data_IF_182725387837
#
_entry.id   IF_182725387837
#
_cell.length_a   1.000
_cell.length_b   1.000
_cell.length_c   1.000
_cell.angle_alpha   90.00
_cell.angle_beta   90.00
_cell.angle_gamma   90.00
#
_symmetry.space_group_name_H-M   'P 1'
#
loop_
_entity.id
_entity.type
_entity.pdbx_description
1 polymer ?
#
# COMPACT_ATOMS: atom_id res chain seq x y z
N UNK A 1 1.08 13.16 26.69
CA UNK A 1 -0.36 14.03 26.83
C UNK A 1 -1.15 14.53 26.29
N UNK A 2 -2.21 14.31 25.61
CA UNK A 2 -2.99 14.56 24.71
C UNK A 2 -3.92 15.54 25.44
N UNK A 3 -3.55 16.99 24.78
CA UNK A 3 -4.35 18.58 25.18
C UNK A 3 -5.34 18.63 24.02
N UNK A 4 -6.70 18.52 24.14
CA UNK A 4 -7.61 18.80 23.15
C UNK A 4 -8.83 19.08 23.88
N UNK A 5 -9.42 20.29 23.06
CA UNK A 5 -9.25 21.40 21.64
C UNK A 5 -7.85 21.70 21.91
N UNK A 6 -7.07 21.97 20.71
CA UNK A 6 -5.86 22.25 20.66
C UNK A 6 -5.88 23.09 18.99
N UNK A 7 -5.02 23.81 19.22
CA UNK A 7 -4.64 24.45 17.77
C UNK A 7 -3.21 24.03 17.21
N UNK A 8 -2.50 23.83 17.58
CA UNK A 8 -1.60 22.60 16.82
C UNK A 8 -1.87 21.42 17.38
N UNK A 9 -1.05 20.42 15.86
CA UNK A 9 -1.51 19.03 15.80
C UNK A 9 -0.93 18.37 17.13
N UNK A 10 -1.22 16.98 17.50
CA UNK A 10 -1.13 16.46 18.83
C UNK A 10 -0.25 14.91 18.21
N UNK A 11 0.62 14.51 18.92
CA UNK A 11 1.29 13.20 19.03
C UNK A 11 0.42 12.55 19.64
N UNK A 12 0.10 11.28 19.37
CA UNK A 12 -0.42 10.41 19.86
C UNK A 12 0.74 8.62 20.03
N UNK A 13 0.92 8.54 21.23
CA UNK A 13 2.38 7.27 20.78
C UNK A 13 1.90 6.69 21.73
N UNK A 14 0.97 6.28 22.94
CA UNK A 14 0.95 5.43 24.25
C UNK A 14 -0.89 5.08 23.88
N UNK A 15 -1.19 3.99 24.90
CA UNK A 15 -2.11 3.88 24.92
C UNK A 15 -3.07 4.32 25.64
N UNK A 16 -2.59 5.13 26.96
CA UNK A 16 -3.94 6.13 27.50
C UNK A 16 -4.04 7.22 27.03
N UNK A 17 -3.27 7.88 26.15
CA UNK A 17 -3.30 9.03 25.26
C UNK A 17 -4.46 8.09 24.37
N UNK A 18 -4.32 7.65 23.64
CA UNK A 18 -5.09 6.78 22.43
C UNK A 18 -6.28 5.90 23.32
N UNK A 19 -6.78 5.86 24.27
CA UNK A 19 -8.17 5.45 24.85
C UNK A 19 -8.50 7.03 25.23
N UNK A 20 -8.43 7.83 25.62
CA UNK A 20 -8.78 9.40 25.65
C UNK A 20 -8.80 10.10 24.19
N UNK A 21 -8.07 9.81 23.06
CA UNK A 21 -8.30 10.29 21.98
C UNK A 21 -9.65 9.79 21.50
N UNK A 22 -9.74 8.17 21.86
CA UNK A 22 -11.28 7.44 21.40
C UNK A 22 -12.50 7.91 21.72
N UNK A 23 -12.16 8.30 23.19
CA UNK A 23 -13.46 8.73 23.64
C UNK A 23 -14.01 10.39 23.74
N UNK A 24 -12.91 11.26 23.35
CA UNK A 24 -12.71 12.41 23.02
C UNK A 24 -14.05 12.70 21.33
N UNK A 25 -13.23 11.91 20.05
CA UNK A 25 -13.74 11.49 19.28
C UNK A 25 -15.17 11.08 18.98
N UNK A 26 -15.57 10.10 20.49
CA UNK A 26 -17.35 9.92 20.31
C UNK A 26 -18.06 10.92 20.80
N UNK A 27 -17.21 12.07 21.89
CA UNK A 27 -18.51 13.02 22.83
C UNK A 27 -18.74 13.88 21.73
N UNK A 28 -20.31 14.00 22.15
CA UNK A 28 -21.25 14.91 21.54
C UNK A 28 -21.31 16.35 22.48
N UNK A 29 -20.12 16.65 23.14
CA UNK A 29 -19.64 17.90 23.96
C UNK A 29 -18.42 18.98 22.91
N UNK A 30 -18.33 17.82 21.95
CA UNK A 30 -16.97 19.18 21.18
C UNK A 30 -17.76 19.44 20.25
N UNK A 31 -17.13 21.05 20.35
CA UNK A 31 -17.36 22.13 19.24
C UNK A 31 -16.52 21.67 17.81
N UNK A 32 -15.56 20.89 17.67
CA UNK A 32 -14.48 21.09 16.42
C UNK A 32 -14.17 19.74 16.15
N UNK A 33 -13.94 19.57 14.71
CA UNK A 33 -14.29 18.13 14.53
C UNK A 33 -12.46 17.97 14.78
N UNK A 34 -12.38 16.58 14.41
CA UNK A 34 -10.99 16.01 14.93
C UNK A 34 -10.58 15.19 13.34
N UNK A 35 -9.68 15.60 12.63
CA UNK A 35 -8.62 14.73 11.44
C UNK A 35 -8.20 13.55 12.55
N UNK A 36 -8.11 12.68 12.81
CA UNK A 36 -7.23 11.62 13.01
C UNK A 36 -6.11 11.21 11.52
N UNK A 37 -4.86 11.13 11.34
CA UNK A 37 -4.17 10.59 10.84
C UNK A 37 -3.28 9.19 11.04
N UNK A 38 -2.67 8.26 10.64
CA UNK A 38 -2.32 7.12 11.20
C UNK A 38 -0.98 7.47 10.47
N UNK A 39 0.05 6.73 11.79
CA UNK A 39 1.69 7.08 10.36
C UNK A 39 1.27 5.32 9.89
N UNK A 40 2.62 5.30 8.82
CA UNK A 40 2.90 3.83 8.33
C UNK A 40 4.03 3.54 8.65
N UNK A 41 3.63 2.29 9.45
CA UNK A 41 4.90 1.99 10.11
C UNK A 41 6.15 2.33 10.51
N UNK A 42 7.14 2.42 10.45
CA UNK A 42 8.60 3.39 10.95
C UNK A 42 8.70 4.25 9.97
N UNK A 43 8.15 4.71 9.23
CA UNK A 43 8.54 5.73 8.52
C UNK A 43 7.56 6.93 9.24
N UNK A 44 8.61 7.19 9.90
CA UNK A 44 8.60 8.41 10.73
C UNK A 44 7.85 9.76 10.44
N UNK A 45 8.51 10.35 9.63
CA UNK A 45 8.08 11.54 9.32
C UNK A 45 7.40 12.61 8.16
N UNK A 46 7.12 11.20 6.95
CA UNK A 46 7.01 11.71 5.19
C UNK A 46 5.54 12.19 5.17
N UNK A 47 4.77 11.39 5.64
CA UNK A 47 3.86 11.14 5.15
C UNK A 47 2.39 11.79 5.24
N UNK A 48 2.56 12.80 6.37
CA UNK A 48 1.43 12.60 7.57
C UNK A 48 2.17 14.17 8.34
N UNK A 49 2.67 15.30 6.81
CA UNK A 49 2.60 16.48 7.47
C UNK A 49 1.67 17.16 8.10
N UNK A 50 1.72 17.19 9.12
CA UNK A 50 0.27 17.21 10.29
C UNK A 50 0.17 18.82 10.66
N UNK A 51 1.44 19.77 10.37
CA UNK A 51 1.73 20.83 10.54
C UNK A 51 1.38 21.36 9.77
N UNK A 52 0.81 21.24 8.30
CA UNK A 52 0.78 21.96 7.57
C UNK A 52 -0.64 21.77 7.19
N UNK A 53 -1.70 20.69 7.44
CA UNK A 53 -2.32 20.69 7.65
C UNK A 53 -3.14 21.18 8.59
N UNK A 54 -2.54 21.47 9.77
CA UNK A 54 -3.13 22.32 11.10
C UNK A 54 -2.98 23.67 10.65
N UNK A 55 -2.01 23.99 9.73
CA UNK A 55 -1.31 25.43 9.45
C UNK A 55 -2.77 26.01 8.22
N UNK A 56 -3.21 25.17 7.17
CA UNK A 56 -4.18 24.75 6.29
C UNK A 56 -5.69 25.33 7.12
N UNK A 57 -5.68 25.04 7.59
CA UNK A 57 -7.14 24.59 8.43
C UNK A 57 -7.57 25.74 9.44
N UNK A 58 -5.81 26.53 9.39
CA UNK A 58 -5.86 28.08 10.35
C UNK A 58 -6.93 27.63 11.85
N UNK A 59 -6.62 26.19 12.36
CA UNK A 59 -7.21 25.77 13.61
C UNK A 59 -9.14 25.51 13.75
N UNK A 60 -9.51 25.22 12.51
CA UNK A 60 -11.33 24.78 12.15
C UNK A 60 -11.04 23.23 12.53
N UNK A 61 -10.24 22.79 12.83
CA UNK A 61 -10.10 21.19 13.31
C UNK A 61 -8.91 20.73 14.46
N UNK A 62 -9.00 19.94 14.94
CA UNK A 62 -8.15 19.34 16.09
C UNK A 62 -7.41 18.17 14.84
N UNK A 63 -6.26 18.61 14.52
CA UNK A 63 -5.33 17.45 14.20
C UNK A 63 -4.48 16.22 14.93
N UNK A 64 -4.57 15.41 14.63
CA UNK A 64 -4.07 14.20 15.95
C UNK A 64 -3.58 13.29 14.88
N UNK A 65 -2.39 12.90 15.34
CA UNK A 65 -1.11 11.86 14.16
C UNK A 65 -0.70 11.15 15.71
N UNK A 66 -1.77 9.47 15.08
CA UNK A 66 -1.34 8.32 15.34
C UNK A 66 0.07 7.39 15.08
N UNK A 67 0.81 7.61 16.27
CA UNK A 67 2.07 7.10 15.69
C UNK A 67 2.13 6.18 16.19
N UNK A 68 2.46 4.79 15.16
CA UNK A 68 1.96 3.45 15.32
C UNK A 68 3.99 2.95 15.57
N UNK A 69 4.83 3.66 15.33
CA UNK A 69 5.92 2.96 15.91
C UNK A 69 6.22 2.83 17.51
N UNK A 70 5.45 2.97 18.14
CA UNK A 70 5.45 2.47 19.82
C UNK A 70 6.03 1.12 19.89
N UNK A 71 7.33 0.60 20.64
CA UNK A 71 7.61 -0.82 21.00
C UNK A 71 6.21 -1.53 21.35
N UNK A 72 5.00 -1.35 21.73
CA UNK A 72 3.93 -1.95 22.34
C UNK A 72 3.05 -3.04 21.74
N UNK A 73 3.16 -4.33 21.74
CA UNK A 73 2.79 -5.38 21.23
C UNK A 73 1.39 -5.17 20.63
N UNK A 74 0.65 -4.03 20.13
CA UNK A 74 -0.70 -3.68 19.81
C UNK A 74 -0.27 -1.90 19.39
N UNK A 75 -0.64 -1.28 17.95
CA UNK A 75 -0.59 -0.24 17.29
C UNK A 75 -0.92 0.52 18.24
N UNK A 76 -0.90 2.08 18.19
CA UNK A 76 -1.79 3.32 18.14
C UNK A 76 -3.11 3.08 17.31
N UNK A 77 -2.94 3.18 16.23
CA UNK A 77 -4.07 2.62 15.68
C UNK A 77 -5.09 1.05 15.83
N UNK A 78 -4.81 0.43 16.16
CA UNK A 78 -5.60 -0.83 16.27
C UNK A 78 -6.05 -0.43 17.81
N UNK A 79 -5.59 -0.02 18.96
CA UNK A 79 -5.69 0.35 20.22
C UNK A 79 -6.74 1.44 20.14
N UNK A 80 -6.67 2.19 18.90
CA UNK A 80 -7.91 3.77 18.51
C UNK A 80 -8.94 3.04 18.26
N UNK A 81 -8.54 1.76 17.84
CA UNK A 81 -9.83 1.07 16.88
C UNK A 81 -10.78 0.46 17.44
N UNK A 82 -10.15 -0.24 18.56
CA UNK A 82 -10.15 -1.17 19.47
C UNK A 82 -11.54 -0.27 20.80
N UNK A 83 -10.68 1.04 21.09
CA UNK A 83 -11.36 1.69 21.96
C UNK A 83 -12.85 2.07 21.39
N UNK A 84 -12.80 2.86 20.24
CA UNK A 84 -14.26 2.78 19.37
C UNK A 84 -15.05 1.78 19.10
N UNK A 85 -14.49 0.56 18.80
CA UNK A 85 -15.33 -0.39 18.79
C UNK A 85 -16.09 -0.88 20.10
N UNK A 86 -15.49 -0.80 21.24
CA UNK A 86 -16.11 -0.48 22.38
C UNK A 86 -17.16 0.13 23.10
N UNK A 87 -16.58 1.21 22.51
CA UNK A 87 -18.06 1.97 22.75
C UNK A 87 -19.44 1.96 21.99
N UNK A 88 -19.43 1.11 21.42
CA UNK A 88 -20.58 0.56 20.52
C UNK A 88 -21.21 1.11 19.60
N UNK A 89 -20.17 2.52 19.23
CA UNK A 89 -21.00 3.91 18.31
C UNK A 89 -20.75 3.21 16.56
N UNK A 90 -20.62 1.86 16.56
CA UNK A 90 -20.26 1.50 15.02
C UNK A 90 -19.15 2.66 14.05
N UNK A 91 -18.72 3.27 14.76
CA UNK A 91 -17.99 4.31 14.10
C UNK A 91 -16.23 3.64 13.79
N UNK A 92 -16.68 3.97 12.31
CA UNK A 92 -15.28 3.15 11.52
C UNK A 92 -13.37 3.88 11.92
N UNK A 93 -13.00 2.84 12.21
CA UNK A 93 -11.71 3.73 12.62
C UNK A 93 -10.55 4.10 11.65
N UNK A 94 -9.20 4.33 11.55
CA UNK A 94 -8.45 4.26 10.54
C UNK A 94 -7.48 3.80 10.96
N UNK A 95 -6.82 3.91 9.68
CA UNK A 95 -5.60 2.98 9.78
C UNK A 95 -4.07 2.88 8.39
N UNK A 96 -3.42 2.68 8.41
CA UNK A 96 -2.08 2.06 7.21
C UNK A 96 -1.78 3.26 7.06
N UNK A 97 -1.63 4.70 7.52
CA UNK A 97 -1.12 5.88 6.75
C UNK A 97 -2.42 6.52 6.26
N UNK A 98 -3.60 6.62 6.41
CA UNK A 98 -4.83 6.93 6.10
C UNK A 98 -5.11 8.35 7.12
N UNK A 99 -6.08 8.93 7.13
CA UNK A 99 -6.67 9.94 7.86
C UNK A 99 -8.16 9.69 7.72
N UNK A 100 -8.72 9.93 8.63
CA UNK A 100 -10.66 9.98 9.03
C UNK A 100 -10.72 11.06 9.93
N UNK A 101 -12.08 11.53 9.43
CA UNK A 101 -12.56 13.64 9.52
C UNK A 101 -13.27 12.54 10.35
N UNK A 102 -13.56 12.97 11.98
CA UNK A 102 -14.72 13.24 13.05
C UNK A 102 -15.21 13.99 13.09
N UNK A 103 -16.74 14.58 12.38
CA UNK A 103 -17.25 15.75 12.19
C UNK A 103 -17.81 15.88 14.24
N UNK A 104 -18.14 17.48 14.21
CA UNK A 104 -18.95 17.75 15.28
C UNK A 104 -20.09 18.55 15.50
N UNK A 105 -21.44 17.88 15.40
CA UNK A 105 -21.66 16.67 16.06
C UNK A 105 -21.23 16.14 15.43
N UNK A 106 -21.44 14.51 16.44
CA UNK A 106 -20.67 13.24 15.45
C UNK A 106 -21.47 12.65 14.68
N UNK A 107 -20.86 12.20 13.19
CA UNK A 107 -21.76 11.98 12.27
C UNK A 107 -20.69 10.64 11.41
N UNK A 108 -21.28 10.84 9.91
CA UNK A 108 -20.96 10.20 9.36
C UNK A 108 -19.55 10.60 9.25
N UNK A 109 -18.26 9.36 9.33
CA UNK A 109 -17.04 10.18 9.08
C UNK A 109 -16.28 9.75 7.72
N UNK A 110 -15.51 10.20 6.93
CA UNK A 110 -14.66 10.25 5.52
C UNK A 110 -13.51 9.55 5.90
N UNK A 111 -13.23 8.84 5.15
CA UNK A 111 -11.83 8.02 5.39
C UNK A 111 -11.27 8.67 3.87
N UNK A 112 -9.49 9.31 4.40
CA UNK A 112 -8.97 9.45 3.30
C UNK A 112 -7.91 9.03 3.19
N UNK A 113 -7.43 8.51 1.95
CA UNK A 113 -6.16 8.02 1.53
C UNK A 113 -4.89 9.02 1.30
N UNK A 114 -3.58 8.88 1.66
CA UNK A 114 -2.57 9.68 1.62
C UNK A 114 -1.43 8.73 0.99
N UNK A 115 -1.85 7.87 0.61
CA UNK A 115 -0.73 7.45 -0.61
C UNK A 115 -0.26 8.11 -1.72
N UNK A 116 -1.00 8.91 -2.25
CA UNK A 116 -0.56 9.37 -3.79
C UNK A 116 -0.90 10.35 -3.20
N UNK A 117 -0.42 11.83 -4.07
CA UNK A 117 -0.83 13.86 -4.39
C UNK A 117 -2.45 13.46 -4.82
N UNK A 118 -2.93 12.82 -5.45
CA UNK A 118 -4.22 13.17 -5.91
C UNK A 118 -5.18 12.57 -4.61
N UNK A 119 -4.33 11.64 -3.80
CA UNK A 119 -5.46 11.87 -2.52
C UNK A 119 -5.09 12.60 -1.82
N UNK A 120 -4.40 13.07 -1.23
CA UNK A 120 -3.67 14.04 -0.48
C UNK A 120 -4.88 15.71 -1.03
N UNK A 121 -4.49 15.69 -2.27
CA UNK A 121 -5.36 16.74 -2.94
C UNK A 121 -6.87 17.11 -2.54
N UNK A 122 -7.35 15.46 -2.75
CA UNK A 122 -8.27 15.52 -2.44
C UNK A 122 -8.66 15.61 -0.90
N UNK A 123 -8.25 15.07 0.01
CA UNK A 123 -8.01 15.66 1.48
C UNK A 123 -8.39 17.01 1.52
N UNK A 124 -7.08 18.15 0.98
CA UNK A 124 -7.26 19.14 1.42
C UNK A 124 -8.56 19.86 0.78
N UNK A 125 -8.70 19.38 -0.70
CA UNK A 125 -9.96 20.15 -1.23
C UNK A 125 -11.89 20.31 -0.41
N UNK A 126 -10.85 18.78 0.47
CA UNK A 126 -12.71 18.17 0.86
C UNK A 126 -12.72 19.21 2.27
N UNK A 127 -11.42 19.57 3.43
CA UNK A 127 -11.40 20.61 4.43
C UNK A 127 -11.46 21.86 4.09
N UNK A 128 -10.93 22.48 3.02
CA UNK A 128 -11.06 23.54 2.54
C UNK A 128 -12.45 24.07 2.35
N UNK A 129 -13.22 23.26 1.65
CA UNK A 129 -14.74 23.22 0.91
C UNK A 129 -15.56 23.97 2.80
N UNK A 130 -15.51 22.56 3.54
CA UNK A 130 -15.92 22.85 5.04
C UNK A 130 -15.79 23.93 5.60
N UNK A 131 -14.40 24.64 5.35
CA UNK A 131 -14.25 26.20 6.07
C UNK A 131 -14.72 26.50 5.81
N UNK A 132 -15.06 27.08 4.32
CA UNK A 132 -15.68 28.47 3.59
C UNK A 132 -17.12 27.90 4.02
N UNK A 133 -17.37 26.82 4.51
CA UNK A 133 -19.15 26.47 4.68
C UNK A 133 -19.13 26.21 6.21
N UNK A 134 -18.10 26.86 6.93
CA UNK A 134 -18.29 27.38 8.49
C UNK A 134 -18.29 28.42 8.99
N UNK A 135 -17.39 29.11 7.99
CA UNK A 135 -16.73 30.77 8.04
C UNK A 135 -18.21 31.67 7.50
N UNK A 136 -19.48 32.31 8.65
CA UNK A 136 -19.77 33.11 8.20
C UNK A 136 -19.11 34.73 8.10
N UNK A 137 -17.97 34.71 8.00
CA UNK A 137 -16.61 35.69 7.85
C UNK A 137 -15.89 35.28 7.18
N UNK A 138 -14.57 36.29 6.28
CA UNK A 138 -13.93 36.30 5.72
C UNK A 138 -12.38 36.26 6.39
N UNK A 139 -12.96 34.56 6.33
CA UNK A 139 -11.75 33.87 6.14
C UNK A 139 -10.68 33.67 5.32
N UNK A 140 -9.34 33.66 5.02
CA UNK A 140 -8.31 34.05 4.04
C UNK A 140 -8.21 32.90 3.74
N UNK A 141 -9.03 32.53 2.35
CA UNK A 141 -9.23 31.44 1.20
C UNK A 141 -7.62 31.09 1.03
N UNK A 142 -6.82 29.49 1.97
CA UNK A 142 -5.58 29.12 1.58
C UNK A 142 -5.68 29.30 0.14
N UNK A 143 -4.14 29.83 -0.40
CA UNK A 143 -3.91 29.93 -1.49
C UNK A 143 -3.34 28.70 -2.34
N UNK A 144 -4.14 27.86 -3.49
CA UNK A 144 -3.75 27.33 -4.41
C UNK A 144 -2.16 26.92 -4.41
N UNK A 145 -1.32 28.02 -4.06
CA UNK A 145 -0.12 27.98 -4.10
C UNK A 145 0.43 26.99 -2.88
N UNK A 146 -0.15 27.17 -1.71
CA UNK A 146 -0.30 26.65 -0.53
C UNK A 146 -0.60 24.80 -1.01
N UNK A 147 -1.74 25.14 -1.22
CA UNK A 147 -1.99 23.19 -1.60
C UNK A 147 -1.07 22.52 -2.25
N UNK A 148 -0.66 23.08 -3.74
CA UNK A 148 0.44 22.99 -4.27
C UNK A 148 1.54 22.31 -3.40
N UNK A 149 2.28 23.33 -2.88
CA UNK A 149 3.37 23.23 -2.22
C UNK A 149 3.34 22.04 -0.90
N UNK A 150 2.58 21.67 -0.45
CA UNK A 150 2.13 20.44 0.46
C UNK A 150 2.25 19.12 -0.64
N UNK A 151 1.32 19.43 -1.54
CA UNK A 151 1.80 18.15 -2.55
C UNK A 151 3.35 17.60 -2.51
N UNK A 152 3.96 18.69 -2.94
CA UNK A 152 4.98 18.34 -3.47
C UNK A 152 6.14 17.94 -2.78
N UNK A 153 6.45 18.90 -1.31
CA UNK A 153 6.96 18.80 -0.19
C UNK A 153 6.87 16.89 0.16
N UNK A 154 5.56 16.30 0.24
CA UNK A 154 5.19 15.16 1.00
C UNK A 154 5.92 14.18 -0.44
N UNK A 155 5.98 14.39 -1.63
CA UNK A 155 6.57 13.44 -2.60
C UNK A 155 8.10 13.25 -2.76
N UNK A 156 8.38 14.63 -2.49
CA UNK A 156 9.96 14.45 -2.80
C UNK A 156 10.82 13.56 -1.20
N UNK A 157 10.51 13.62 -0.55
CA UNK A 157 10.68 12.74 0.83
C UNK A 157 10.47 11.45 0.07
N UNK A 158 9.69 11.06 -0.14
CA UNK A 158 8.60 9.49 -0.21
C UNK A 158 9.90 9.39 -2.11
N UNK A 159 10.00 9.79 -2.82
CA UNK A 159 11.20 9.35 -3.84
C UNK A 159 12.09 9.24 -3.79
N UNK A 160 13.07 9.80 -2.24
CA UNK A 160 14.37 9.81 -1.78
C UNK A 160 14.71 7.45 -1.52
N UNK A 161 13.42 7.24 -0.56
CA UNK A 161 13.85 5.76 0.22
C UNK A 161 13.60 4.78 -0.90
N UNK A 162 12.18 5.07 -1.40
CA UNK A 162 11.92 3.90 -2.57
C UNK A 162 12.98 4.00 -4.06
N UNK A 163 13.81 5.02 -4.14
CA UNK A 163 14.64 5.31 -5.05
C UNK A 163 15.75 4.08 -5.00
N UNK A 164 16.03 4.25 -3.21
CA UNK A 164 17.18 3.31 -2.63
C UNK A 164 16.68 2.01 -2.87
N UNK A 165 15.44 1.79 -2.15
CA UNK A 165 14.73 0.40 -2.41
C UNK A 165 14.98 0.04 -3.64
N UNK A 166 14.34 0.36 -4.63
CA UNK A 166 14.40 -0.16 -5.99
C UNK A 166 16.05 -0.71 -6.69
N UNK A 167 17.00 -0.18 -5.70
CA UNK A 167 18.75 0.22 -6.31
C UNK A 167 19.14 -1.39 -5.84
N UNK A 168 18.35 -2.08 -4.54
CA UNK A 168 19.12 -2.97 -4.01
C UNK A 168 19.21 -4.24 -4.67
N UNK A 169 17.71 -4.69 -5.32
CA UNK A 169 17.63 -5.95 -6.18
C UNK A 169 17.29 -5.75 -7.45
N UNK A 170 17.69 -5.18 -8.70
CA UNK A 170 16.99 -5.11 -9.80
C UNK A 170 16.63 -6.00 -10.38
N UNK A 171 15.25 -6.04 -10.79
CA UNK A 171 14.35 -7.00 -11.92
C UNK A 171 15.39 -7.57 -12.73
N UNK A 172 15.54 -8.79 -13.61
CA UNK A 172 16.16 -9.50 -14.17
C UNK A 172 15.41 -9.00 -15.41
N UNK A 173 16.11 -8.45 -16.53
CA UNK A 173 15.44 -7.53 -17.72
C UNK A 173 15.69 -8.86 -18.83
N UNK A 174 14.48 -9.21 -19.48
CA UNK A 174 14.91 -10.25 -20.90
C UNK A 174 14.47 -9.57 -22.13
N UNK A 175 15.16 -9.40 -22.65
CA UNK A 175 15.11 -8.67 -24.61
C UNK A 175 15.03 -9.24 -25.83
N UNK A 176 15.89 -10.80 -25.41
CA UNK A 176 15.54 -11.47 -26.43
C UNK A 176 15.29 -12.53 -26.33
N UNK A 177 14.75 -13.15 -27.96
CA UNK A 177 14.16 -14.16 -28.11
C UNK A 177 15.05 -15.50 -27.08
N UNK A 178 15.99 -15.84 -26.85
CA UNK A 178 16.69 -16.79 -26.37
C UNK A 178 16.31 -16.28 -24.64
N UNK A 179 16.67 -15.58 -24.08
CA UNK A 179 16.22 -15.30 -23.16
C UNK A 179 15.01 -15.56 -22.73
N UNK A 180 14.16 -15.42 -23.60
CA UNK A 180 12.52 -15.16 -23.34
C UNK A 180 12.38 -16.96 -23.45
N UNK A 181 13.24 -17.96 -23.99
CA UNK A 181 12.70 -19.74 -24.05
C UNK A 181 13.49 -19.73 -22.80
N UNK A 182 14.44 -19.72 -22.30
CA UNK A 182 15.02 -19.89 -20.63
C UNK A 182 13.82 -19.68 -20.04
N UNK A 183 13.39 -18.65 -20.17
CA UNK A 183 12.38 -18.33 -18.87
C UNK A 183 11.26 -18.86 -19.19
N UNK A 184 10.69 -19.33 -19.96
CA UNK A 184 9.97 -20.37 -20.51
C UNK A 184 10.16 -21.80 -20.06
N UNK A 185 11.22 -22.37 -20.22
CA UNK A 185 11.81 -23.45 -19.57
C UNK A 185 12.25 -23.82 -18.37
N UNK A 186 12.55 -22.24 -17.57
CA UNK A 186 12.78 -22.19 -15.88
C UNK A 186 11.48 -22.22 -15.58
N UNK A 187 10.47 -21.79 -16.26
CA UNK A 187 8.72 -21.88 -15.50
C UNK A 187 8.10 -22.66 -15.64
N UNK A 188 8.39 -23.99 -16.98
CA UNK A 188 8.14 -25.14 -16.97
C UNK A 188 8.77 -26.43 -16.30
N UNK A 189 10.10 -25.92 -15.92
CA UNK A 189 10.48 -27.16 -14.92
C UNK A 189 9.75 -27.55 -13.49
N UNK A 190 10.31 -28.89 -13.63
CA UNK A 190 9.28 -29.88 -12.44
C UNK A 190 10.23 -29.27 -10.86
N UNK A 191 11.57 -28.88 -11.00
CA UNK A 191 12.52 -28.73 -10.28
C UNK A 191 12.38 -27.83 -9.63
N UNK A 192 11.50 -26.20 -10.09
CA UNK A 192 11.55 -25.39 -9.68
C UNK A 192 10.90 -25.23 -8.04
N UNK A 193 11.53 -24.36 -7.38
CA UNK A 193 11.30 -24.50 -6.22
C UNK A 193 10.64 -22.74 -5.39
N UNK A 194 10.68 -22.23 -5.97
CA UNK A 194 10.41 -20.70 -6.33
C UNK A 194 9.09 -20.24 -7.12
N UNK A 195 8.14 -18.97 -6.52
CA UNK A 195 7.36 -18.73 -7.59
C UNK A 195 8.31 -17.45 -8.60
N UNK A 196 8.19 -17.28 -9.40
CA UNK A 196 8.64 -16.06 -10.77
C UNK A 196 7.11 -15.40 -11.11
N UNK A 197 7.55 -14.01 -10.74
CA UNK A 197 6.94 -12.66 -10.97
C UNK A 197 7.50 -12.35 -12.84
N UNK A 198 6.41 -12.10 -13.37
CA UNK A 198 6.71 -11.75 -14.48
C UNK A 198 5.52 -10.50 -14.97
N UNK A 199 6.95 -9.72 -15.31
CA UNK A 199 5.99 -8.03 -16.26
C UNK A 199 6.09 -7.96 -17.42
N UNK A 200 5.58 -7.72 -18.23
CA UNK A 200 6.33 -7.03 -19.92
C UNK A 200 6.19 -5.56 -19.56
N UNK A 201 6.53 -5.23 -20.53
CA UNK A 201 6.91 -3.89 -21.26
C UNK A 201 6.58 -3.87 -22.07
N UNK A 202 5.40 -2.82 -23.27
CA UNK A 202 5.12 -2.78 -24.38
C UNK A 202 6.33 -1.77 -24.94
N UNK A 203 6.67 -2.26 -26.06
CA UNK A 203 7.70 -0.85 -26.94
C UNK A 203 7.13 0.71 -26.45
N UNK A 204 8.09 1.35 -25.94
CA UNK A 204 7.33 2.53 -26.31
C UNK A 204 6.84 3.02 -25.16
N UNK A 205 6.78 2.38 -23.88
CA UNK A 205 6.02 2.41 -22.77
C UNK A 205 6.60 2.57 -21.42
N UNK A 206 6.83 3.65 -21.22
CA UNK A 206 7.90 4.19 -19.94
C UNK A 206 7.63 3.33 -18.62
N UNK A 207 6.79 3.27 -18.44
CA UNK A 207 6.29 2.94 -17.72
C UNK A 207 5.15 1.51 -17.27
N UNK A 208 5.22 0.51 -16.37
CA UNK A 208 4.48 -0.68 -16.46
C UNK A 208 3.20 -0.40 -14.82
N UNK A 209 2.50 -1.34 -15.47
CA UNK A 209 1.17 -1.34 -14.32
C UNK A 209 1.78 -1.43 -13.02
N UNK A 210 3.02 -2.01 -12.62
CA UNK A 210 3.23 -2.22 -11.50
C UNK A 210 5.19 -1.76 -10.93
N UNK A 211 5.35 -1.20 -10.43
CA UNK A 211 6.69 -1.28 -9.92
C UNK A 211 7.54 -2.37 -9.53
N UNK A 212 8.07 -3.01 -10.44
CA UNK A 212 8.67 -4.22 -11.00
C UNK A 212 10.32 -3.97 -9.90
N UNK A 213 11.10 -2.76 -10.09
CA UNK A 213 12.32 -3.05 -8.92
C UNK A 213 11.81 -2.94 -7.51
N UNK A 214 10.55 -2.34 -7.17
CA UNK A 214 10.00 -2.33 -5.43
C UNK A 214 9.99 -3.93 -5.70
N UNK A 215 8.86 -4.80 -6.48
CA UNK A 215 8.83 -6.01 -6.40
C UNK A 215 9.72 -6.59 -6.06
N UNK A 216 10.72 -6.40 -7.19
CA UNK A 216 11.99 -7.90 -6.86
C UNK A 216 12.75 -7.57 -5.22
N UNK A 217 12.63 -5.86 -5.50
CA UNK A 217 13.76 -5.67 -3.59
C UNK A 217 12.49 -6.52 -2.53
N UNK A 218 11.17 -6.54 -2.79
CA UNK A 218 10.80 -7.02 -1.41
C UNK A 218 10.23 -8.49 -1.56
N UNK A 219 10.66 -9.32 -2.32
CA UNK A 219 10.65 -10.95 -3.19
C UNK A 219 12.30 -11.09 -3.01
N UNK A 220 13.04 -10.22 -2.92
CA UNK A 220 14.84 -10.72 -2.73
C UNK A 220 15.00 -12.12 -1.95
N UNK A 221 15.45 -13.26 -2.27
CA UNK A 221 15.45 -14.63 -1.68
C UNK A 221 14.31 -15.32 -2.14
N UNK A 222 13.17 -14.86 -2.11
CA UNK A 222 11.80 -15.76 -2.06
C UNK A 222 11.25 -15.86 -3.59
N UNK A 223 11.22 -15.19 -4.17
CA UNK A 223 10.88 -15.48 -5.47
C UNK A 223 11.36 -14.61 -6.44
N UNK A 224 11.66 -14.97 -7.75
CA UNK A 224 12.89 -14.03 -8.97
C UNK A 224 11.74 -13.59 -9.56
N UNK A 225 12.24 -12.15 -10.01
CA UNK A 225 11.12 -11.00 -10.32
C UNK A 225 11.77 -10.82 -11.93
N UNK A 226 10.86 -11.14 -13.42
CA UNK A 226 11.44 -10.71 -14.51
C UNK A 226 11.00 -9.92 -14.89
N UNK A 227 11.63 -9.07 -16.40
CA UNK A 227 10.49 -8.12 -16.82
C UNK A 227 10.81 -8.43 -18.52
N UNK A 228 9.82 -8.55 -19.15
CA UNK A 228 10.08 -8.85 -20.65
C UNK A 228 9.93 -7.54 -21.07
N UNK A 229 10.87 -6.64 -21.85
CA UNK A 229 10.93 -5.36 -22.17
C UNK A 229 11.08 -5.96 -23.97
N UNK A 230 10.86 -6.98 -24.58
CA UNK A 230 10.57 -6.05 -26.00
C UNK A 230 9.87 -6.59 -26.76
N UNK A 231 9.38 -6.56 -27.85
CA UNK A 231 7.75 -7.48 -28.13
C UNK A 231 8.27 -8.76 -28.92
N UNK A 232 9.07 -8.44 -29.03
CA UNK A 232 10.12 -10.12 -29.38
C UNK A 232 9.87 -11.35 -28.30
N UNK A 233 10.58 -10.71 -27.13
CA UNK A 233 10.88 -11.90 -26.31
C UNK A 233 9.52 -11.91 -26.16
N UNK A 234 8.52 -11.01 -25.46
CA UNK A 234 7.15 -11.06 -25.14
C UNK A 234 6.32 -12.34 -26.64
N UNK A 235 6.46 -12.40 -27.29
CA UNK A 235 6.07 -12.88 -28.49
C UNK A 235 6.51 -14.21 -28.17
N UNK A 236 8.13 -14.65 -28.50
CA UNK A 236 8.85 -15.77 -28.55
C UNK A 236 7.94 -16.75 -26.83
N UNK A 237 7.65 -15.69 -26.10
CA UNK A 237 7.05 -16.35 -24.42
C UNK A 237 6.08 -16.87 -24.74
N UNK A 238 5.17 -16.24 -25.32
CA UNK A 238 3.63 -17.00 -25.34
C UNK A 238 4.02 -17.85 -26.33
N UNK A 239 4.86 -18.28 -27.24
CA UNK A 239 4.58 -19.47 -27.82
C UNK A 239 5.29 -20.86 -27.51
N UNK A 240 5.53 -20.69 -25.80
CA UNK A 240 6.25 -21.72 -25.06
C UNK A 240 5.19 -22.00 -23.98
N UNK A 241 4.13 -20.91 -23.73
CA UNK A 241 3.40 -21.40 -22.57
C UNK A 241 1.75 -20.86 -23.43
N UNK A 242 0.99 -21.71 -22.15
CA UNK A 242 -0.50 -21.88 -22.83
C UNK A 242 -0.91 -20.38 -22.69
N UNK A 243 -2.41 -20.27 -23.24
CA UNK A 243 -2.86 -18.81 -23.17
C UNK A 243 -3.37 -18.52 -22.16
N UNK A 244 -3.58 -19.29 -21.33
CA UNK A 244 -4.13 -18.43 -19.76
C UNK A 244 -3.19 -18.25 -19.47
N UNK A 245 -1.77 -18.15 -19.39
CA UNK A 245 -0.59 -17.84 -18.61
C UNK A 245 0.09 -16.49 -19.51
N UNK A 246 -0.47 -16.44 -20.61
CA UNK A 246 0.22 -15.43 -21.32
C UNK A 246 0.47 -14.06 -20.40
N UNK A 247 1.80 -13.08 -20.69
CA UNK A 247 1.44 -12.11 -20.07
C UNK A 247 1.98 -10.95 -21.41
N UNK A 248 1.27 -9.73 -21.32
CA UNK A 248 0.72 -8.69 -22.79
C UNK A 248 0.99 -7.52 -22.14
N UNK A 249 0.69 -6.48 -22.71
CA UNK A 249 0.11 -5.10 -22.45
C UNK A 249 0.63 -3.99 -21.40
N UNK A 250 1.83 -4.27 -20.95
CA UNK A 250 2.33 -3.82 -19.52
C UNK A 250 1.43 -4.61 -18.50
N UNK A 251 1.26 -5.80 -18.84
CA UNK A 251 0.39 -6.68 -17.37
C UNK A 251 1.83 -7.59 -16.79
N UNK A 252 1.44 -7.63 -15.59
CA UNK A 252 2.15 -8.75 -15.14
C UNK A 252 1.77 -9.81 -14.32
N UNK A 253 1.46 -11.12 -14.05
CA UNK A 253 1.47 -12.20 -13.37
C UNK A 253 2.55 -13.56 -12.60
N UNK A 254 2.01 -13.89 -11.80
CA UNK A 254 2.95 -14.37 -10.45
C UNK A 254 2.64 -15.83 -11.59
N UNK A 255 3.42 -16.77 -11.28
CA UNK A 255 3.46 -18.12 -11.33
C UNK A 255 3.74 -18.82 -10.10
N UNK A 256 3.19 -19.49 -9.99
CA UNK A 256 2.90 -20.43 -8.53
C UNK A 256 4.75 -21.20 -8.91
N UNK A 257 5.42 -22.29 -8.17
CA UNK A 257 6.96 -23.22 -8.02
C UNK A 257 6.32 -23.69 -9.09
N UNK A 258 5.48 -25.02 -8.95
CA UNK A 258 4.94 -25.82 -10.16
C UNK A 258 4.85 -25.37 -11.26
N UNK A 259 4.36 -26.89 -12.15
CA UNK A 259 3.65 -26.42 -13.59
C UNK A 259 2.38 -26.62 -13.99
N UNK A 260 1.81 -26.62 -13.05
CA UNK A 260 0.10 -26.88 -13.16
C UNK A 260 -0.66 -25.58 -13.69
N UNK A 261 -0.24 -24.86 -13.83
CA UNK A 261 -0.86 -23.25 -14.36
C UNK A 261 -0.15 -22.90 -15.52
N UNK A 262 0.13 -24.21 -16.52
CA UNK A 262 0.65 -23.90 -17.60
C UNK A 262 -0.75 -25.31 -18.55
N UNK A 263 -1.45 -25.40 -17.86
CA UNK A 263 -3.21 -26.45 -18.24
C UNK A 263 -3.95 -25.12 -19.20
N UNK A 264 -4.64 -25.49 -20.19
CA UNK A 264 -5.31 -24.65 -20.64
C UNK A 264 -6.53 -24.25 -20.17
N UNK A 265 -7.08 -24.86 -18.94
CA UNK A 265 -7.79 -24.32 -17.92
C UNK A 265 -7.78 -24.13 -16.64
N UNK A 266 -6.34 -23.51 -16.41
CA UNK A 266 -5.97 -22.97 -15.70
C UNK A 266 -6.06 -21.76 -15.37
N UNK A 267 -6.51 -21.50 -14.07
CA UNK A 267 -6.93 -19.89 -13.92
C UNK A 267 -5.65 -18.87 -13.11
N UNK A 268 -5.17 -18.33 -14.29
CA UNK A 268 -4.21 -17.26 -13.61
C UNK A 268 -4.35 -15.94 -13.67
N UNK A 269 -4.36 -15.22 -12.50
CA UNK A 269 -4.41 -13.67 -12.36
C UNK A 269 -3.77 -12.90 -13.03
N UNK A 270 -4.53 -12.04 -13.98
CA UNK A 270 -3.84 -10.98 -14.83
C UNK A 270 -3.93 -9.76 -14.09
N UNK A 271 -2.51 -9.32 -13.99
CA UNK A 271 -2.84 -7.69 -13.60
C UNK A 271 -2.53 -6.43 -14.56
N UNK A 272 -3.47 -5.95 -15.22
CA UNK A 272 -3.71 -4.70 -16.00
C UNK A 272 -3.28 -3.55 -15.40
N UNK A 273 -2.67 -2.36 -16.96
CA UNK A 273 -3.09 -1.42 -16.24
C UNK A 273 -4.55 -0.86 -15.73
N UNK A 274 -4.46 -0.11 -15.64
CA UNK A 274 -5.70 0.39 -14.96
C UNK A 274 -6.20 2.00 -14.51
N UNK A 275 -6.73 2.48 -15.13
CA UNK A 275 -6.35 4.20 -14.60
C UNK A 275 -6.76 4.70 -13.07
N UNK A 276 -7.98 3.93 -12.73
CA UNK A 276 -8.75 4.54 -11.45
C UNK A 276 -8.09 3.74 -10.47
N UNK A 277 -6.92 2.39 -10.40
CA UNK A 277 -6.20 1.74 -9.32
C UNK A 277 -4.68 2.03 -9.52
N UNK A 278 -4.72 2.58 -8.33
CA UNK A 278 -3.02 3.31 -8.43
C UNK A 278 -1.79 2.04 -8.23
N UNK A 279 -0.95 2.18 -9.44
CA UNK A 279 0.20 1.22 -9.19
C UNK A 279 0.78 0.48 -8.23
N UNK A 280 1.08 1.63 -6.98
CA UNK A 280 1.51 0.63 -5.97
C UNK A 280 0.19 -0.38 -5.66
N UNK A 281 -0.92 -0.05 -5.58
CA UNK A 281 -1.96 -1.19 -4.88
C UNK A 281 -1.57 -2.42 -5.65
N UNK A 282 -1.61 -2.21 -7.38
CA UNK A 282 -1.20 -3.30 -7.47
C UNK A 282 0.13 -4.05 -7.30
N UNK A 283 1.14 -3.21 -7.36
CA UNK A 283 2.12 -3.62 -7.24
C UNK A 283 2.51 -4.68 -5.80
N UNK A 284 1.34 -3.58 -4.54
CA UNK A 284 1.39 -4.63 -2.99
C UNK A 284 0.81 -6.21 -3.44
N UNK A 285 -0.53 -5.88 -3.98
CA UNK A 285 -1.36 -7.17 -4.15
C UNK A 285 -0.50 -8.30 -5.00
N UNK A 286 0.41 -7.42 -6.13
CA UNK A 286 1.42 -8.39 -6.75
C UNK A 286 2.63 -9.28 -6.10
N UNK A 287 2.50 -8.42 -4.81
CA UNK A 287 4.06 -8.95 -3.94
C UNK A 287 3.13 -9.75 -3.34
N UNK A 288 1.89 -9.52 -2.39
CA UNK A 288 0.67 -10.55 -1.33
C UNK A 288 0.92 -11.93 -2.04
N UNK A 289 0.51 -11.67 -3.42
CA UNK A 289 0.04 -13.06 -4.27
C UNK A 289 1.34 -14.10 -3.95
N UNK A 290 2.76 -13.37 -4.46
CA UNK A 290 4.05 -14.43 -4.78
C UNK A 290 4.28 -14.55 -3.32
N UNK A 291 4.13 -13.92 -1.91
CA UNK A 291 4.24 -14.27 -0.58
C UNK A 291 3.21 -15.34 -0.38
N UNK A 292 1.78 -15.49 -0.89
CA UNK A 292 0.76 -16.27 -0.60
C UNK A 292 1.80 -18.04 -0.93
N UNK A 293 2.03 -17.97 -2.07
CA UNK A 293 2.49 -18.92 -3.19
C UNK A 293 3.85 -19.20 -2.22
N UNK A 294 4.53 -18.48 -1.90
CA UNK A 294 6.23 -18.92 -1.32
C UNK A 294 5.91 -19.85 0.01
N UNK A 295 4.30 -18.86 0.72
CA UNK A 295 3.70 -19.60 1.89
C UNK A 295 3.21 -20.92 1.78
N UNK A 296 2.55 -21.69 0.30
CA UNK A 296 2.08 -22.57 0.15
C UNK A 296 3.14 -23.45 -0.36
N UNK A 297 4.12 -23.27 -0.48
CA UNK A 297 5.16 -24.09 -1.23
C UNK A 297 5.98 -24.39 0.20
N UNK A 298 6.01 -23.76 0.86
CA UNK A 298 6.67 -23.95 2.03
C UNK A 298 5.55 -25.05 3.24
N UNK A 299 4.32 -25.02 2.98
CA UNK A 299 3.61 -25.84 4.00
C UNK A 299 3.29 -27.51 3.22
N UNK A 300 3.61 -27.09 2.26
CA UNK A 300 3.69 -28.33 1.38
C UNK A 300 5.16 -29.25 1.28
N UNK A 301 6.18 -28.54 1.69
CA UNK A 301 7.46 -28.91 1.93
C UNK A 301 7.32 -29.75 3.47
N UNK A 302 6.76 -29.23 4.31
CA UNK A 302 6.97 -28.74 6.01
C UNK A 302 5.97 -30.53 5.63
N UNK A 303 5.39 -30.70 4.93
CA UNK A 303 4.36 -32.04 5.49
C UNK A 303 4.83 -33.22 4.64
N UNK A 304 5.57 -33.23 3.35
CA UNK A 304 6.27 -34.03 2.87
C UNK A 304 7.44 -34.82 3.83
N UNK A 305 7.96 -33.96 4.55
CA UNK A 305 9.31 -34.19 5.18
C UNK A 305 8.00 -34.80 6.85
N UNK A 306 7.53 -34.25 7.28
CA UNK A 306 6.80 -35.42 8.29
C UNK A 306 6.35 -36.63 8.02
N UNK A 307 6.03 -37.06 6.80
CA UNK A 307 5.67 -38.19 6.50
C UNK A 307 6.84 -38.94 6.16
N UNK A 308 7.80 -38.73 5.74
CA UNK A 308 9.30 -39.10 5.51
C UNK A 308 9.78 -39.90 7.09
N UNK A 309 9.45 -39.01 7.75
CA UNK A 309 9.96 -39.52 9.43
C UNK A 309 9.23 -40.42 10.22
N UNK A 310 8.11 -40.53 9.38
CA UNK A 310 6.79 -41.41 10.14
C UNK A 310 6.99 -43.12 9.72
N UNK A 311 7.48 -43.26 8.59
CA UNK A 311 7.85 -44.39 7.55
C UNK A 311 8.88 -44.70 7.47
N UNK A 312 9.85 -44.31 8.46
CA UNK A 312 11.58 -44.65 8.75
C UNK A 312 11.58 -45.39 10.18
N UNK A 313 9.99 -45.63 10.93
CA UNK A 313 10.30 -45.76 12.22
C UNK A 313 9.42 -46.93 11.84
N UNK A 314 9.30 -47.44 11.19
CA UNK A 314 8.91 -49.26 10.88
C UNK A 314 9.75 -50.13 10.85
#
# INVERSE_FOLDING_TARGET
MLALPSSRPQRVTDGEDTRRLARYVLSGSRTRPVLVVTARGNAHDAWNDVEAIAALTGGALDVVLLDGAGRTVDGADETFNAALAADGHGTPGVYNGAARLYPAPPAATTLYYLDTAAHRGRLIADLLRRDDDAATGPSAAPSEDAVRRFVERSDETRSYDLEELRRRHPAHVIRTKAEARELADLLLSPERRKPVVVVSRSAGSRRTCVDVDLISTMLHGLAATVMLDSNEAISEFKRHVAQPAWVFGDAGRVFPADASWNDPKARMRLFLPNEHVSRMLLTNIMIKDALLLVADGLRERISENRVDHTNRTE
#
